data_IF_324120970973
#
_entry.id   IF_324120970973
#
_cell.length_a   1.000
_cell.length_b   1.000
_cell.length_c   1.000
_cell.angle_alpha   90.00
_cell.angle_beta   90.00
_cell.angle_gamma   90.00
#
_symmetry.space_group_name_H-M   'P 1'
#
loop_
_entity.id
_entity.type
_entity.pdbx_description
1 polymer ?
#
# COMPACT_ATOMS: atom_id res chain seq x y z
N UNK A 1 -4.99 -1.49 39.78
CA UNK A 1 -3.34 -1.54 39.92
C UNK A 1 -2.60 -1.48 37.85
N UNK A 2 -1.64 -0.98 37.45
CA UNK A 2 -1.26 -1.45 36.36
C UNK A 2 -1.10 -3.27 36.34
N UNK A 3 -1.88 -3.56 35.43
CA UNK A 3 -1.06 -5.20 34.73
C UNK A 3 -0.05 -4.62 34.65
N UNK A 4 1.26 -5.85 34.98
CA UNK A 4 2.61 -5.78 35.32
C UNK A 4 3.40 -6.39 33.43
N UNK A 5 2.57 -7.47 32.99
CA UNK A 5 2.96 -7.56 31.70
C UNK A 5 2.25 -6.40 30.70
N UNK A 6 1.70 -5.38 30.84
CA UNK A 6 1.45 -4.63 30.37
C UNK A 6 2.12 -3.63 30.28
N UNK A 7 2.81 -3.08 31.23
CA UNK A 7 3.97 -2.30 31.28
C UNK A 7 5.32 -2.51 31.14
N UNK A 8 5.93 -4.23 31.26
CA UNK A 8 6.51 -4.68 30.71
C UNK A 8 6.81 -4.54 29.14
N UNK A 9 5.64 -4.66 28.59
CA UNK A 9 5.12 -4.79 26.89
C UNK A 9 5.75 -3.27 26.36
N UNK A 10 5.30 -2.38 27.44
CA UNK A 10 5.21 -1.04 26.94
C UNK A 10 6.85 -0.43 26.75
N UNK A 11 7.92 -0.62 28.07
CA UNK A 11 9.12 -0.69 28.19
C UNK A 11 9.76 -1.10 27.63
N UNK A 12 9.84 -2.07 26.67
CA UNK A 12 10.58 -3.08 25.62
C UNK A 12 10.58 -2.31 24.37
N UNK A 13 9.73 -1.29 24.19
CA UNK A 13 9.25 -0.63 22.81
C UNK A 13 10.72 0.83 22.59
N UNK A 14 11.25 0.87 22.40
CA UNK A 14 12.71 1.47 21.92
C UNK A 14 12.30 3.19 21.57
N UNK A 15 11.00 3.29 21.36
CA UNK A 15 10.79 4.66 20.74
C UNK A 15 10.31 5.45 21.83
N UNK A 16 10.51 6.50 21.89
CA UNK A 16 10.23 7.57 22.82
C UNK A 16 8.43 7.93 22.78
N UNK A 17 7.89 7.76 24.12
CA UNK A 17 6.71 7.84 23.98
C UNK A 17 6.93 9.49 25.01
N UNK A 18 5.84 10.29 24.69
CA UNK A 18 6.09 11.43 25.34
C UNK A 18 5.59 11.21 27.32
N UNK A 19 5.78 12.11 27.89
CA UNK A 19 5.26 11.52 29.13
C UNK A 19 4.05 11.75 29.35
N UNK A 20 3.42 12.77 29.02
CA UNK A 20 1.88 13.09 28.70
C UNK A 20 1.41 11.59 28.21
N UNK A 21 1.74 11.06 26.94
CA UNK A 21 1.47 9.92 26.53
C UNK A 21 1.43 8.33 27.41
N UNK A 22 2.29 8.50 27.86
CA UNK A 22 2.81 7.99 29.03
C UNK A 22 1.73 8.10 30.24
N UNK A 23 1.48 8.88 30.46
CA UNK A 23 0.14 8.84 31.75
C UNK A 23 -1.13 8.75 30.62
N UNK A 24 -1.67 8.90 29.82
CA UNK A 24 -2.65 8.41 29.35
C UNK A 24 -2.77 7.43 28.72
N UNK A 25 -1.53 6.40 28.71
CA UNK A 25 -1.79 4.94 28.26
C UNK A 25 -1.68 4.09 29.51
N UNK A 26 -1.15 4.84 30.65
CA UNK A 26 -1.45 3.94 31.73
C UNK A 26 -2.49 4.24 32.62
N UNK A 27 -3.22 5.34 32.84
CA UNK A 27 -4.29 5.92 32.98
C UNK A 27 -5.38 4.89 32.52
N UNK A 28 -5.32 4.48 31.02
CA UNK A 28 -6.53 3.75 30.57
C UNK A 28 -6.22 2.43 30.98
N UNK A 29 -4.82 1.72 31.24
CA UNK A 29 -4.87 0.41 31.45
C UNK A 29 -5.09 0.17 33.18
N UNK A 30 -5.49 1.21 33.83
CA UNK A 30 -5.85 1.26 35.13
C UNK A 30 -7.49 0.83 35.05
N UNK A 31 -7.91 1.80 34.41
CA UNK A 31 -9.17 1.89 33.87
C UNK A 31 -9.56 0.27 33.09
N UNK A 32 -8.59 -0.60 32.65
CA UNK A 32 -8.95 -1.36 31.52
C UNK A 32 -8.03 -2.53 31.79
N UNK A 33 -7.85 -3.39 33.09
CA UNK A 33 -6.73 -4.14 33.32
C UNK A 33 -6.58 -5.07 32.56
N UNK A 34 -7.87 -5.76 32.54
CA UNK A 34 -8.02 -7.32 31.54
C UNK A 34 -7.85 -7.06 30.23
N UNK A 35 -8.00 -5.96 29.54
CA UNK A 35 -7.76 -5.55 28.18
C UNK A 35 -6.36 -5.25 28.30
N UNK A 36 -5.95 -4.76 29.16
CA UNK A 36 -4.57 -3.92 29.02
C UNK A 36 -3.38 -5.19 28.95
N UNK A 37 -3.82 -6.34 29.86
CA UNK A 37 -2.98 -7.72 29.51
C UNK A 37 -3.51 -8.30 28.16
N UNK A 38 -4.64 -8.44 27.76
CA UNK A 38 -4.62 -9.14 26.14
C UNK A 38 -3.57 -7.78 25.11
N UNK A 39 -3.76 -6.78 25.38
CA UNK A 39 -2.73 -5.94 24.79
C UNK A 39 -1.77 -6.12 24.49
N UNK A 40 -1.06 -6.65 26.32
CA UNK A 40 0.22 -6.71 26.18
C UNK A 40 0.73 -8.43 25.48
N UNK A 41 -0.12 -9.18 25.40
CA UNK A 41 0.43 -10.23 24.50
C UNK A 41 0.50 -9.77 22.97
N UNK A 42 -0.68 -9.19 22.44
CA UNK A 42 -0.14 -8.63 20.82
C UNK A 42 0.77 -7.65 20.78
N UNK A 43 1.27 -7.03 21.79
CA UNK A 43 2.40 -5.83 21.57
C UNK A 43 4.00 -6.93 21.66
N UNK A 44 3.99 -7.60 22.26
CA UNK A 44 4.93 -8.51 21.94
C UNK A 44 5.28 -9.02 20.68
N UNK A 45 3.94 -9.33 19.81
CA UNK A 45 4.23 -9.54 18.56
C UNK A 45 4.81 -8.80 17.72
N UNK A 46 4.59 -7.37 18.08
CA UNK A 46 5.26 -6.50 17.11
C UNK A 46 6.60 -6.55 17.10
N UNK A 47 6.75 -6.49 15.66
CA UNK A 47 8.14 -6.40 15.33
C UNK A 47 8.41 -4.62 15.87
N UNK A 48 9.76 -4.20 15.51
CA UNK A 48 10.33 -2.79 15.23
C UNK A 48 9.22 -2.04 14.16
N UNK A 49 8.67 -2.59 13.25
CA UNK A 49 7.86 -1.47 12.13
C UNK A 49 6.34 -1.31 12.86
N UNK A 50 6.01 -2.55 13.73
CA UNK A 50 4.80 -2.55 14.38
C UNK A 50 4.57 -1.83 15.66
N UNK A 51 5.50 -2.08 16.47
CA UNK A 51 6.30 -0.87 17.75
C UNK A 51 6.20 0.74 17.33
N UNK A 52 7.03 0.81 15.98
CA UNK A 52 6.81 2.53 15.75
C UNK A 52 5.28 2.74 15.19
N UNK A 53 4.73 1.69 15.00
CA UNK A 53 3.20 2.03 14.04
C UNK A 53 2.28 2.44 15.74
N UNK A 54 2.66 1.53 16.65
CA UNK A 54 1.91 1.72 17.92
C UNK A 54 2.06 3.06 18.54
N UNK A 55 3.43 3.21 18.48
CA UNK A 55 3.50 4.94 19.06
C UNK A 55 3.20 6.12 18.19
N UNK A 56 2.97 5.81 17.31
CA UNK A 56 3.09 6.92 16.50
C UNK A 56 0.79 7.05 16.51
N UNK A 57 -0.02 5.87 16.64
CA UNK A 57 -1.07 5.47 16.90
C UNK A 57 -1.47 6.43 18.32
N UNK A 58 -0.88 6.03 19.56
CA UNK A 58 -1.08 6.52 20.88
C UNK A 58 -0.84 7.62 20.69
N UNK A 59 0.56 8.09 19.99
CA UNK A 59 0.87 9.65 20.22
C UNK A 59 0.08 10.80 19.11
N UNK A 60 -0.20 10.68 17.99
CA UNK A 60 -0.23 11.79 16.75
C UNK A 60 -1.66 11.44 16.74
N UNK A 61 -2.07 10.08 16.79
CA UNK A 61 -3.66 9.82 16.78
C UNK A 61 -4.68 9.59 17.20
N UNK A 62 -3.57 9.59 18.89
CA UNK A 62 -5.09 10.01 19.96
C UNK A 62 -5.82 8.80 19.77
N UNK A 63 -4.99 7.42 19.54
CA UNK A 63 -5.83 5.93 19.65
C UNK A 63 -5.75 5.59 20.94
N UNK A 64 -6.66 5.19 21.82
CA UNK A 64 -6.40 4.18 22.29
C UNK A 64 -5.38 2.65 22.23
N UNK A 65 -4.67 2.46 23.55
CA UNK A 65 -3.54 1.53 23.46
C UNK A 65 -4.09 -0.35 22.42
N UNK A 66 -5.81 -0.24 22.47
CA UNK A 66 -6.38 -1.84 22.58
C UNK A 66 -5.96 -1.32 20.38
N UNK A 67 -6.90 -0.27 20.11
CA UNK A 67 -7.03 0.40 18.64
C UNK A 67 -5.66 0.36 18.56
N UNK A 68 -4.44 0.94 18.80
CA UNK A 68 -3.40 1.13 18.12
C UNK A 68 -2.49 -0.19 18.21
N UNK A 69 -2.74 -1.21 19.22
CA UNK A 69 -2.26 -2.54 18.53
C UNK A 69 -2.64 -3.00 17.42
N UNK A 70 -4.09 -2.91 17.52
CA UNK A 70 -4.80 -3.34 16.08
C UNK A 70 -4.81 -2.93 14.64
N UNK A 71 -4.26 -0.91 14.81
CA UNK A 71 -3.81 -0.55 13.92
C UNK A 71 -2.59 -0.92 13.23
N UNK A 72 -1.19 -1.27 14.52
CA UNK A 72 0.41 -1.52 14.43
C UNK A 72 0.05 -3.13 13.86
N UNK A 73 -0.88 -4.06 14.06
CA UNK A 73 -0.64 -4.97 13.65
C UNK A 73 -1.10 -4.99 12.20
N UNK A 74 -2.02 -4.70 11.51
CA UNK A 74 -2.60 -4.36 10.30
C UNK A 74 -1.86 -3.95 9.40
N UNK A 75 -1.17 -2.51 10.22
CA UNK A 75 0.38 -2.00 9.62
C UNK A 75 1.35 -3.01 9.21
N UNK A 76 2.01 -3.78 10.24
CA UNK A 76 3.17 -4.72 9.82
C UNK A 76 2.57 -5.88 8.72
N UNK A 77 1.02 -6.75 9.02
CA UNK A 77 0.96 -7.20 8.13
C UNK A 77 0.91 -6.89 6.78
N UNK A 78 0.39 -5.62 6.55
CA UNK A 78 0.26 -5.04 4.94
C UNK A 78 1.64 -4.89 5.00
N UNK A 79 2.93 -4.80 5.66
CA UNK A 79 4.26 -4.01 5.09
C UNK A 79 5.49 -5.29 4.91
N UNK A 80 4.52 -6.55 5.73
CA UNK A 80 5.05 -7.87 5.70
C UNK A 80 4.39 -8.54 4.12
N UNK A 81 3.64 -8.39 3.73
CA UNK A 81 2.61 -9.11 2.38
C UNK A 81 3.30 -8.40 1.47
N UNK A 82 3.19 -6.66 1.13
CA UNK A 82 3.95 -5.71 0.68
C UNK A 82 5.50 -6.09 0.47
N UNK A 83 6.01 -6.72 0.88
CA UNK A 83 7.76 -6.80 1.20
C UNK A 83 7.36 -8.11 0.45
N UNK A 84 6.63 -9.06 0.75
CA UNK A 84 6.71 -10.35 -0.31
C UNK A 84 5.86 -10.25 -1.53
N UNK A 85 5.10 -9.48 -1.92
CA UNK A 85 4.97 -9.28 -3.14
C UNK A 85 6.00 -8.43 -3.85
N UNK A 86 6.45 -7.58 -3.61
CA UNK A 86 7.63 -6.66 -4.04
C UNK A 86 9.14 -7.90 -4.17
N UNK A 87 9.75 -8.39 -3.34
CA UNK A 87 10.31 -9.56 -3.57
C UNK A 87 10.00 -10.14 -4.92
N UNK A 88 8.85 -10.89 -4.89
CA UNK A 88 8.23 -11.22 -6.18
C UNK A 88 8.46 -10.74 -7.28
N UNK A 89 7.89 -9.90 -7.10
CA UNK A 89 7.82 -8.62 -8.05
C UNK A 89 9.31 -8.67 -8.74
N UNK A 90 10.18 -7.91 -8.01
CA UNK A 90 11.62 -7.95 -8.22
C UNK A 90 12.46 -9.35 -9.00
N UNK A 91 11.67 -10.49 -8.54
CA UNK A 91 12.63 -11.32 -9.11
C UNK A 91 11.70 -11.92 -10.28
N UNK A 92 10.49 -11.96 -10.76
CA UNK A 92 9.57 -12.88 -11.63
C UNK A 92 9.69 -11.25 -12.70
N UNK A 93 9.62 -10.32 -12.40
CA UNK A 93 9.38 -9.10 -13.68
C UNK A 93 10.86 -8.67 -15.00
N UNK A 94 11.94 -9.79 -14.34
CA UNK A 94 13.10 -9.72 -15.15
C UNK A 94 12.97 -11.07 -16.04
N UNK A 95 12.08 -11.94 -15.84
CA UNK A 95 11.87 -12.89 -16.43
C UNK A 95 11.60 -12.58 -18.17
N UNK A 96 11.61 -14.04 -18.92
CA UNK A 96 10.76 -13.54 -19.94
C UNK A 96 9.40 -13.59 -19.87
N UNK A 97 8.99 -14.33 -18.96
CA UNK A 97 7.00 -14.24 -18.76
C UNK A 97 6.74 -13.18 -17.43
N UNK A 98 7.67 -12.46 -17.44
CA UNK A 98 7.13 -10.87 -16.26
C UNK A 98 6.70 -11.87 -15.20
N UNK A 99 5.65 -10.81 -14.03
CA UNK A 99 5.40 -11.25 -12.79
C UNK A 99 3.59 -10.91 -13.33
N UNK A 100 3.14 -12.06 -13.31
CA UNK A 100 1.69 -11.62 -13.74
C UNK A 100 0.80 -12.03 -12.31
N UNK A 101 -0.15 -10.89 -12.31
CA UNK A 101 -1.44 -11.19 -10.68
C UNK A 101 -2.80 -10.89 -11.51
N UNK A 102 -3.52 -11.09 -10.35
CA UNK A 102 -4.69 -11.11 -10.92
C UNK A 102 -5.73 -9.76 -10.34
N UNK A 103 -6.19 -8.69 -11.27
CA UNK A 103 -7.01 -7.68 -10.51
C UNK A 103 -8.68 -8.34 -9.87
N UNK A 104 -8.84 -7.89 -8.95
CA UNK A 104 -10.06 -7.41 -8.46
C UNK A 104 -11.10 -8.12 -9.61
N UNK A 105 -11.41 -7.24 -10.79
CA UNK A 105 -12.57 -7.70 -11.91
C UNK A 105 -11.67 -8.69 -12.30
N UNK A 106 -11.16 -9.94 -12.25
CA UNK A 106 -10.27 -10.86 -12.56
C UNK A 106 -9.62 -10.60 -13.86
N UNK A 107 -9.22 -9.30 -14.61
CA UNK A 107 -8.59 -8.84 -15.44
C UNK A 107 -6.95 -9.62 -14.94
N UNK A 108 -5.99 -10.07 -16.16
CA UNK A 108 -4.65 -10.37 -15.57
C UNK A 108 -3.75 -9.09 -16.04
N UNK A 109 -2.61 -8.56 -14.86
CA UNK A 109 -1.71 -7.67 -14.98
C UNK A 109 -0.42 -8.09 -14.68
N UNK A 110 0.66 -8.40 -16.31
CA UNK A 110 1.48 -8.70 -16.09
C UNK A 110 2.67 -7.35 -15.91
N UNK A 111 3.46 -7.77 -15.13
CA UNK A 111 4.73 -6.44 -14.97
C UNK A 111 5.73 -6.91 -15.57
N UNK A 112 6.79 -6.44 -16.35
CA UNK A 112 7.72 -6.53 -16.53
C UNK A 112 8.59 -5.38 -16.16
N UNK A 113 10.29 -5.59 -16.37
CA UNK A 113 11.05 -4.88 -15.48
C UNK A 113 11.87 -4.44 -17.08
N UNK A 114 12.19 -3.12 -17.36
CA UNK A 114 13.40 -2.80 -18.00
C UNK A 114 14.63 -2.19 -17.91
N UNK A 115 15.82 -3.19 -18.00
CA UNK A 115 16.66 -2.78 -17.14
C UNK A 115 17.46 -1.35 -17.71
N UNK A 116 17.52 -0.87 -18.79
CA UNK A 116 18.07 0.15 -19.55
C UNK A 116 17.33 1.50 -18.84
N UNK A 117 16.06 1.34 -19.40
CA UNK A 117 15.53 2.57 -18.78
C UNK A 117 14.92 2.76 -17.02
N UNK A 118 15.39 1.75 -16.33
CA UNK A 118 15.08 1.11 -15.23
C UNK A 118 13.62 1.38 -14.76
N UNK A 119 12.57 1.31 -15.65
CA UNK A 119 11.16 1.07 -15.67
C UNK A 119 10.45 -0.07 -15.33
N UNK A 120 8.85 -0.25 -14.84
CA UNK A 120 8.34 -1.40 -14.81
C UNK A 120 6.95 -0.89 -15.87
N UNK A 121 6.96 -1.75 -16.76
CA UNK A 121 5.79 -2.30 -17.54
C UNK A 121 4.69 -2.98 -17.20
N UNK A 122 3.64 -2.34 -16.91
CA UNK A 122 2.28 -3.23 -16.57
C UNK A 122 1.31 -3.52 -17.71
N UNK A 123 1.24 -4.48 -18.06
CA UNK A 123 0.66 -4.13 -18.84
C UNK A 123 -0.89 -5.22 -18.62
N UNK A 124 -2.11 -4.52 -19.53
CA UNK A 124 -3.30 -5.52 -18.99
C UNK A 124 -4.30 -4.71 -20.51
N UNK A 125 -5.44 -5.51 -19.86
CA UNK A 125 -6.76 -4.86 -20.88
C UNK A 125 -7.08 -3.72 -20.36
N UNK A 126 -7.87 -2.90 -20.83
CA UNK A 126 -9.13 -1.71 -20.79
C UNK A 126 -10.35 -2.03 -21.91
N UNK A 127 -11.46 -2.76 -20.93
CA UNK A 127 -12.28 -3.34 -22.20
C UNK A 127 -11.94 -4.73 -22.34
N UNK A 128 -11.66 -4.64 -23.95
CA UNK A 128 -10.94 -5.68 -24.60
C UNK A 128 -9.59 -5.32 -25.07
N UNK A 129 -8.98 -4.11 -24.91
CA UNK A 129 -7.61 -3.54 -25.67
C UNK A 129 -6.41 -3.74 -24.81
N UNK A 130 -5.69 -4.05 -25.41
CA UNK A 130 -4.21 -4.02 -24.67
C UNK A 130 -3.27 -2.38 -24.51
N UNK A 131 -3.12 -2.24 -22.88
CA UNK A 131 -2.68 -1.16 -22.68
C UNK A 131 -1.41 -1.30 -21.44
N UNK A 132 -0.53 -0.23 -22.13
CA UNK A 132 0.74 -0.71 -20.75
C UNK A 132 0.87 0.52 -19.87
N UNK A 133 1.21 0.45 -18.76
CA UNK A 133 1.05 1.96 -17.96
C UNK A 133 2.92 1.71 -17.39
N UNK A 134 3.19 2.76 -17.37
CA UNK A 134 4.80 2.68 -17.60
C UNK A 134 5.13 3.33 -16.33
N UNK A 135 5.88 2.56 -15.03
CA UNK A 135 6.23 3.59 -13.90
C UNK A 135 7.72 3.76 -13.89
N UNK A 136 7.92 3.97 -13.25
CA UNK A 136 9.15 4.60 -12.47
C UNK A 136 9.77 3.61 -11.32
N UNK A 137 10.85 3.24 -11.33
CA UNK A 137 11.59 1.95 -9.86
C UNK A 137 10.67 2.79 -8.50
N UNK A 138 10.93 3.95 -8.48
CA UNK A 138 10.80 4.46 -7.25
C UNK A 138 9.20 4.25 -6.51
N UNK A 139 8.65 4.15 -7.64
CA UNK A 139 7.03 4.35 -6.62
C UNK A 139 6.29 2.66 -7.33
N UNK A 140 7.56 1.97 -7.28
CA UNK A 140 6.76 0.83 -7.81
C UNK A 140 6.17 -0.63 -6.58
N UNK A 141 6.08 -0.03 -5.36
CA UNK A 141 5.88 -0.80 -4.43
C UNK A 141 4.51 0.09 -3.90
N UNK A 142 4.56 0.99 -4.03
CA UNK A 142 2.92 2.19 -4.43
C UNK A 142 2.02 1.48 -5.36
N UNK A 143 2.53 1.63 -6.23
CA UNK A 143 1.44 0.86 -7.85
C UNK A 143 0.90 -0.71 -7.55
N UNK A 144 1.97 -1.14 -7.38
CA UNK A 144 1.53 -2.68 -6.80
C UNK A 144 0.49 -2.73 -6.11
N UNK A 145 0.77 -2.28 -4.96
CA UNK A 145 -0.33 -2.13 -4.17
C UNK A 145 -1.83 -1.36 -4.66
N UNK A 146 -1.62 -0.55 -4.96
CA UNK A 146 -3.22 0.26 -6.11
C UNK A 146 -3.46 -0.79 -6.79
N UNK A 147 -2.55 -1.60 -7.31
CA UNK A 147 -3.65 -2.43 -9.06
C UNK A 147 -4.36 -3.87 -8.33
N UNK A 148 -3.10 -3.84 -7.24
CA UNK A 148 -3.55 -5.43 -6.32
C UNK A 148 -4.93 -5.25 -5.79
N UNK A 149 -5.64 -3.48 -5.26
CA UNK A 149 -6.66 -3.26 -4.67
C UNK A 149 -7.43 -2.68 -6.25
N UNK A 150 -7.08 -2.92 -7.15
CA UNK A 150 -8.13 -2.52 -8.19
C UNK A 150 -8.48 -0.93 -8.38
N UNK A 151 -7.36 -0.49 -8.15
CA UNK A 151 -7.16 1.07 -8.39
C UNK A 151 -5.92 1.12 -9.28
N UNK A 152 -5.72 2.42 -10.27
CA UNK A 152 -4.02 2.93 -11.14
C UNK A 152 -3.58 3.57 -10.19
N UNK A 153 -2.37 3.72 -9.69
CA UNK A 153 -2.18 4.55 -9.16
C UNK A 153 -1.26 5.87 -10.17
N UNK A 154 -1.60 6.78 -10.49
CA UNK A 154 -1.20 8.01 -10.94
C UNK A 154 -0.13 8.36 -10.63
N UNK A 155 0.36 8.06 -9.68
CA UNK A 155 2.11 9.23 -9.18
C UNK A 155 3.23 8.20 -9.71
N UNK A 156 4.25 8.52 -10.19
CA UNK A 156 4.86 8.12 -10.68
C UNK A 156 4.71 7.22 -12.32
N UNK A 157 4.09 7.26 -13.09
CA UNK A 157 3.85 6.60 -13.99
C UNK A 157 4.11 7.98 -14.99
N UNK A 158 5.11 6.98 -15.95
CA UNK A 158 6.10 8.20 -17.10
C UNK A 158 5.50 8.27 -18.44
N UNK A 159 4.39 7.04 -18.62
CA UNK A 159 4.04 6.84 -19.71
C UNK A 159 2.98 6.14 -19.36
N UNK A 160 2.11 6.21 -20.52
CA UNK A 160 1.02 4.89 -21.00
C UNK A 160 0.90 4.54 -22.34
N UNK A 161 1.47 3.02 -22.58
CA UNK A 161 1.64 3.02 -24.44
C UNK A 161 0.07 2.19 -24.40
N UNK A 162 -0.50 2.40 -25.84
CA UNK A 162 -1.63 2.45 -25.87
C UNK A 162 -1.74 2.17 -27.69
N UNK A 163 -2.31 1.32 -28.42
CA UNK A 163 -2.34 1.32 -30.13
C UNK A 163 -1.17 1.98 -30.49
N UNK A 164 0.13 1.02 -29.68
CA UNK A 164 1.37 1.65 -30.17
C UNK A 164 1.58 2.85 -30.19
N UNK A 165 1.14 3.54 -29.90
CA UNK A 165 1.61 4.85 -29.21
C UNK A 165 1.73 5.45 -27.89
N UNK A 166 2.56 5.75 -27.65
CA UNK A 166 3.01 6.45 -26.34
C UNK A 166 2.37 7.86 -25.82
N UNK A 167 1.54 7.81 -24.68
CA UNK A 167 1.70 9.10 -24.40
C UNK A 167 2.28 9.89 -23.04
N UNK A 168 2.56 10.64 -22.98
CA UNK A 168 3.73 11.48 -21.46
C UNK A 168 2.39 12.60 -21.30
N UNK A 169 1.77 13.04 -21.96
CA UNK A 169 0.83 14.53 -21.31
C UNK A 169 -0.03 13.75 -20.08
N UNK A 170 0.36 14.51 -18.96
CA UNK A 170 -0.75 14.36 -18.36
C UNK A 170 -2.25 14.08 -18.23
N UNK A 171 -2.56 14.94 -19.13
CA UNK A 171 -4.26 14.79 -19.17
C UNK A 171 -4.37 13.49 -19.72
N UNK A 172 -3.67 13.33 -20.33
CA UNK A 172 -4.31 12.21 -21.77
C UNK A 172 -4.01 11.25 -20.95
N UNK A 173 -2.51 10.86 -20.38
CA UNK A 173 -2.45 10.04 -19.39
C UNK A 173 -3.19 9.22 -18.25
N UNK A 174 -4.16 10.60 -17.56
CA UNK A 174 -5.65 10.19 -16.82
C UNK A 174 -6.35 9.80 -17.23
N UNK A 175 -6.84 10.15 -18.40
CA UNK A 175 -7.76 9.42 -19.35
C UNK A 175 -7.56 8.07 -19.61
N UNK A 176 -6.66 8.07 -19.79
CA UNK A 176 -5.98 6.70 -20.08
C UNK A 176 -5.95 5.39 -18.82
N UNK A 177 -5.69 5.57 -17.46
CA UNK A 177 -5.92 5.43 -16.59
C UNK A 177 -7.03 5.27 -15.90
N UNK A 178 -7.87 6.10 -16.00
CA UNK A 178 -9.48 6.13 -15.56
C UNK A 178 -10.34 4.91 -16.47
N UNK A 179 -9.93 4.90 -18.04
CA UNK A 179 -10.19 3.91 -18.52
C UNK A 179 -9.85 2.21 -18.30
N UNK A 180 -8.75 2.06 -17.75
CA UNK A 180 -8.21 1.05 -17.07
C UNK A 180 -9.26 1.00 -15.77
N UNK A 181 -8.95 1.74 -14.84
CA UNK A 181 -10.10 1.73 -13.36
C UNK A 181 -11.33 1.56 -14.05
N UNK A 182 -12.12 1.97 -15.05
CA UNK A 182 -13.57 1.41 -15.15
C UNK A 182 -13.53 0.44 -16.09
N UNK A 183 -12.26 0.01 -16.09
CA UNK A 183 -13.12 -1.54 -17.58
C UNK A 183 -13.00 -0.49 -18.87
N UNK A 184 -13.04 -0.13 -19.61
CA UNK A 184 -13.65 0.72 -20.72
C UNK A 184 -12.68 1.09 -21.39
N UNK A 185 -12.95 0.99 -22.84
CA UNK A 185 -12.34 1.22 -23.82
C UNK A 185 -11.98 2.66 -24.05
N UNK A 186 -10.60 2.93 -23.81
CA UNK A 186 -9.83 4.15 -24.10
C UNK A 186 -10.33 5.34 -24.62
N UNK A 187 -10.65 5.15 -25.80
CA UNK A 187 -11.03 5.89 -26.97
C UNK A 187 -12.37 6.41 -26.61
N UNK A 188 -13.12 5.36 -26.33
CA UNK A 188 -14.73 6.02 -25.47
C UNK A 188 -14.08 7.07 -24.04
N UNK A 189 -13.42 6.65 -23.59
CA UNK A 189 -13.20 7.55 -22.44
C UNK A 189 -12.56 9.28 -22.85
N UNK A 190 -11.39 8.92 -23.88
CA UNK A 190 -11.17 10.27 -24.14
C UNK A 190 -12.40 11.18 -25.16
N UNK A 191 -13.20 10.54 -25.34
CA UNK A 191 -14.42 11.05 -25.94
C UNK A 191 -15.17 12.10 -25.19
N UNK A 192 -15.85 11.06 -24.32
CA UNK A 192 -16.79 11.32 -22.42
C UNK A 192 -16.01 12.64 -21.90
N UNK A 193 -14.79 12.46 -21.56
CA UNK A 193 -13.59 14.06 -21.21
C UNK A 193 -13.44 14.81 -22.07
N UNK A 194 -13.32 15.02 -23.30
CA UNK A 194 -13.28 15.97 -24.60
C UNK A 194 -13.87 16.56 -24.52
N UNK A 195 -15.40 16.75 -23.94
CA UNK A 195 -16.21 17.24 -24.44
C UNK A 195 -16.75 18.45 -23.15
N UNK A 196 -16.03 18.00 -22.24
CA UNK A 196 -16.16 18.87 -21.14
C UNK A 196 -15.44 20.13 -21.30
N UNK A 197 -16.26 21.44 -21.96
CA UNK A 197 -15.39 22.53 -21.75
C UNK A 197 -16.37 23.40 -21.32
#
# INVERSE_FOLDING_TARGET
MIPQKFAEALSKIPYQVSFEVAIKVFTWALQNPERAEACAEKLKQLNVTGQRCFVNAVTYWGENPEKAVETAMKTMLRKRGRHSQLAKLSRLSRTKEGFTFQLPDKRKCTVHYVKEDERYLFQTTAGNEEITVVYSRRHIGYALSEWLAGKVWSYGVKAVIYKQRKYTDYTQIHLLLDAIEQNLTPEISVLLKGETK
#
